data_IF_779407537430
#
_entry.id   IF_779407537430
#
_cell.length_a   1.000
_cell.length_b   1.000
_cell.length_c   1.000
_cell.angle_alpha   90.00
_cell.angle_beta   90.00
_cell.angle_gamma   90.00
#
_symmetry.space_group_name_H-M   'P 1'
#
loop_
_entity.id
_entity.type
_entity.pdbx_description
1 polymer ?
#
# COMPACT_ATOMS: atom_id res chain seq x y z
N UNK A 1 -69.85 0.48 1.00
CA UNK A 1 -70.51 2.02 1.58
C UNK A 1 -69.36 2.98 1.13
N UNK A 2 -70.01 3.91 0.24
CA UNK A 2 -69.46 5.47 0.22
C UNK A 2 -67.85 5.34 0.38
N UNK A 3 -66.90 5.33 -1.39
CA UNK A 3 -67.21 6.37 -2.44
C UNK A 3 -67.24 7.95 -1.67
N UNK A 4 -66.60 8.97 -2.61
CA UNK A 4 -66.34 10.51 -2.70
C UNK A 4 -64.79 11.11 -1.71
N UNK A 5 -64.29 12.06 -2.60
CA UNK A 5 -64.10 12.67 -3.91
C UNK A 5 -62.99 13.22 -4.51
N UNK A 6 -62.48 13.46 -5.02
CA UNK A 6 -61.25 14.45 -5.94
C UNK A 6 -61.49 15.84 -5.43
N UNK A 7 -60.32 16.71 -5.09
CA UNK A 7 -60.27 17.95 -5.64
C UNK A 7 -58.83 18.03 -6.04
N UNK A 8 -59.09 18.70 -7.31
CA UNK A 8 -57.84 19.50 -7.99
C UNK A 8 -57.99 20.40 -8.91
N UNK A 9 -57.64 21.75 -8.09
CA UNK A 9 -57.47 22.77 -8.90
C UNK A 9 -56.23 23.65 -8.92
N UNK A 10 -55.42 23.98 -9.78
CA UNK A 10 -55.09 24.97 -11.06
C UNK A 10 -54.47 26.33 -10.51
N UNK A 11 -53.79 26.33 -11.21
CA UNK A 11 -53.28 27.93 -11.94
C UNK A 11 -53.05 29.08 -11.47
N UNK A 12 -51.81 29.73 -11.97
CA UNK A 12 -51.38 30.76 -11.29
C UNK A 12 -49.73 31.34 -12.09
N UNK A 13 -50.01 31.53 -13.17
CA UNK A 13 -48.83 32.17 -14.27
C UNK A 13 -48.79 33.19 -13.95
N UNK A 14 -47.03 33.74 -13.89
CA UNK A 14 -46.65 34.95 -14.96
C UNK A 14 -44.72 34.89 -14.13
N UNK A 15 -44.47 34.97 -15.55
CA UNK A 15 -43.52 35.76 -16.57
C UNK A 15 -42.50 36.58 -15.29
N UNK A 16 -41.01 36.69 -15.42
CA UNK A 16 -39.99 37.61 -16.13
C UNK A 16 -38.84 36.87 -16.86
N UNK A 17 -38.94 36.75 -18.10
CA UNK A 17 -37.63 37.35 -18.56
C UNK A 17 -36.05 38.14 -18.26
N UNK A 18 -35.56 37.92 -18.39
CA UNK A 18 -33.81 39.23 -18.52
C UNK A 18 -33.08 37.74 -18.64
N UNK A 19 -32.67 38.09 -20.33
CA UNK A 19 -31.50 37.86 -21.31
C UNK A 19 -30.48 39.56 -20.70
N UNK A 20 -29.43 38.96 -20.52
CA UNK A 20 -28.37 40.33 -21.53
C UNK A 20 -26.94 39.16 -21.49
N UNK A 21 -27.00 40.08 -23.01
CA UNK A 21 -26.04 39.59 -23.69
C UNK A 21 -24.97 40.69 -23.41
N UNK A 22 -23.43 40.09 -23.58
CA UNK A 22 -21.82 40.77 -24.83
C UNK A 22 -20.81 40.90 -23.69
N UNK A 23 -20.24 41.07 -23.75
CA UNK A 23 -18.89 40.55 -25.14
C UNK A 23 -17.85 41.24 -25.01
N UNK A 24 -16.39 40.46 -25.87
CA UNK A 24 -15.45 40.97 -26.19
C UNK A 24 -14.79 41.71 -25.19
N UNK A 25 -13.51 40.86 -24.94
CA UNK A 25 -11.96 41.63 -25.44
C UNK A 25 -10.85 40.56 -24.81
N UNK A 26 -9.83 39.96 -25.85
CA UNK A 26 -9.08 40.52 -27.00
C UNK A 26 -7.82 40.65 -26.44
N UNK A 27 -6.73 40.21 -26.32
CA UNK A 27 -5.46 40.42 -25.87
C UNK A 27 -4.55 39.52 -26.12
N UNK A 28 -4.19 39.83 -27.52
CA UNK A 28 -3.34 39.47 -28.31
C UNK A 28 -1.83 40.11 -27.97
N UNK A 29 -0.74 39.18 -27.96
CA UNK A 29 0.74 39.67 -27.72
C UNK A 29 1.41 39.11 -28.85
N UNK A 30 2.04 39.74 -29.45
CA UNK A 30 2.93 39.19 -30.93
C UNK A 30 3.80 40.58 -30.62
N UNK A 31 4.95 40.04 -30.25
CA UNK A 31 6.68 40.80 -30.48
C UNK A 31 6.91 39.81 -31.01
N UNK A 32 8.10 38.80 -32.32
CA UNK A 32 8.59 39.43 -32.99
C UNK A 32 9.99 40.44 -32.40
N UNK A 33 11.37 39.69 -32.86
CA UNK A 33 11.93 38.80 -33.37
C UNK A 33 13.64 38.97 -33.30
N UNK A 34 14.22 38.43 -34.24
CA UNK A 34 15.64 38.78 -34.35
C UNK A 34 17.01 37.52 -33.79
N UNK A 35 17.92 36.93 -34.08
CA UNK A 35 18.25 37.06 -35.26
C UNK A 35 19.49 36.61 -35.60
N UNK A 36 19.86 35.54 -36.42
CA UNK A 36 21.55 35.02 -36.89
C UNK A 36 21.47 33.71 -36.63
N UNK A 37 21.28 32.58 -37.71
CA UNK A 37 22.46 32.78 -38.29
C UNK A 37 23.73 32.44 -38.71
N UNK A 38 24.24 31.32 -38.20
CA UNK A 38 24.99 31.27 -39.60
C UNK A 38 25.17 29.32 -39.71
N UNK A 39 25.14 28.85 -41.01
CA UNK A 39 25.37 27.36 -41.44
C UNK A 39 27.07 28.02 -42.45
N UNK A 40 27.76 26.55 -42.45
CA UNK A 40 28.82 26.44 -43.81
C UNK A 40 29.71 25.31 -42.91
N UNK A 41 29.21 23.63 -43.61
CA UNK A 41 30.02 23.40 -44.50
C UNK A 41 31.72 22.81 -44.13
N UNK A 42 32.55 22.21 -44.14
CA UNK A 42 32.88 20.96 -45.30
C UNK A 42 33.96 19.73 -45.18
N UNK A 43 33.23 18.91 -45.60
CA UNK A 43 34.38 17.84 -46.49
C UNK A 43 35.71 17.22 -45.95
N UNK A 44 35.61 16.00 -46.27
CA UNK A 44 36.33 14.95 -46.86
C UNK A 44 37.82 14.80 -45.62
N UNK A 45 38.58 13.71 -45.78
CA UNK A 45 38.98 12.95 -46.69
C UNK A 45 39.82 11.80 -46.15
N UNK A 46 39.05 10.42 -47.12
CA UNK A 46 39.90 9.08 -47.33
C UNK A 46 41.69 8.88 -46.32
N UNK A 47 41.77 7.60 -46.17
CA UNK A 47 43.29 6.52 -46.16
C UNK A 47 43.13 5.37 -45.63
N UNK A 48 43.19 4.73 -46.58
CA UNK A 48 43.37 2.94 -46.28
C UNK A 48 44.65 2.69 -47.23
N UNK A 49 45.90 1.83 -46.74
CA UNK A 49 46.08 0.87 -47.68
C UNK A 49 46.18 -0.31 -46.50
N UNK A 50 45.75 -1.69 -47.29
CA UNK A 50 46.66 -2.77 -48.26
C UNK A 50 48.02 -2.70 -47.93
N UNK A 51 48.49 -4.20 -48.28
CA UNK A 51 47.72 -5.44 -48.37
C UNK A 51 48.76 -6.77 -47.78
N UNK A 52 48.28 -8.22 -48.30
CA UNK A 52 49.11 -9.20 -48.50
C UNK A 52 49.79 -10.13 -47.04
N UNK A 53 49.33 -11.07 -46.82
CA UNK A 53 48.92 -12.30 -47.54
C UNK A 53 50.36 -12.92 -47.83
N UNK A 54 50.50 -14.32 -47.38
CA UNK A 54 50.79 -16.35 -47.96
C UNK A 54 50.88 -17.20 -47.24
N UNK A 55 50.08 -17.83 -46.97
CA UNK A 55 50.65 -19.36 -47.14
C UNK A 55 51.61 -20.52 -46.65
N UNK A 56 50.76 -21.53 -45.43
CA UNK A 56 50.77 -22.52 -44.94
C UNK A 56 52.13 -23.31 -45.58
N UNK A 57 51.86 -24.51 -44.95
CA UNK A 57 50.99 -25.83 -44.72
C UNK A 57 51.15 -27.04 -43.45
N UNK A 58 49.67 -27.75 -43.77
CA UNK A 58 49.05 -29.12 -43.08
C UNK A 58 49.91 -29.78 -41.84
N UNK A 59 49.39 -30.57 -40.89
CA UNK A 59 49.51 -32.00 -40.10
C UNK A 59 48.32 -32.17 -39.70
N UNK A 60 47.62 -33.34 -39.93
CA UNK A 60 46.84 -34.05 -39.27
C UNK A 60 47.14 -34.85 -38.48
N UNK A 61 46.51 -34.95 -37.11
CA UNK A 61 46.08 -36.53 -37.18
C UNK A 61 44.78 -36.39 -36.27
N UNK A 62 43.55 -37.27 -36.87
CA UNK A 62 43.04 -38.22 -36.23
C UNK A 62 41.90 -38.11 -35.01
N UNK A 63 40.53 -38.22 -35.31
CA UNK A 63 39.32 -38.76 -34.85
C UNK A 63 39.45 -39.73 -33.63
N UNK A 64 39.02 -39.02 -32.32
CA UNK A 64 37.96 -39.76 -31.31
C UNK A 64 36.85 -39.09 -30.41
N UNK A 65 35.81 -39.85 -30.06
CA UNK A 65 34.78 -38.81 -30.48
C UNK A 65 34.60 -38.24 -28.39
N UNK A 66 33.86 -37.81 -28.64
CA UNK A 66 33.01 -37.05 -27.26
C UNK A 66 32.04 -36.80 -27.28
N UNK A 67 30.88 -37.93 -26.85
CA UNK A 67 29.34 -37.82 -26.85
C UNK A 67 29.25 -36.32 -26.20
N UNK A 68 27.80 -35.96 -25.91
CA UNK A 68 27.25 -34.20 -26.62
C UNK A 68 26.87 -34.61 -24.81
N UNK A 69 27.56 -33.74 -23.54
CA UNK A 69 26.80 -33.85 -22.31
C UNK A 69 26.12 -32.29 -23.39
N UNK A 70 25.11 -32.44 -23.40
CA UNK A 70 23.69 -32.05 -23.97
C UNK A 70 23.38 -31.01 -22.01
N UNK A 71 23.61 -29.93 -21.95
CA UNK A 71 22.89 -29.23 -20.99
C UNK A 71 21.56 -29.54 -20.65
N UNK A 72 21.63 -30.45 -19.65
CA UNK A 72 20.10 -30.74 -19.14
C UNK A 72 19.52 -29.13 -18.59
N UNK A 73 20.97 -28.18 -17.88
CA UNK A 73 19.70 -26.95 -17.51
C UNK A 73 18.99 -25.87 -18.78
N UNK A 74 20.36 -25.59 -19.79
CA UNK A 74 20.14 -25.04 -20.98
C UNK A 74 18.49 -25.13 -21.32
N UNK A 75 18.39 -26.71 -21.84
CA UNK A 75 16.80 -26.64 -22.23
C UNK A 75 15.71 -26.83 -21.88
N UNK A 76 15.34 -26.66 -20.04
CA UNK A 76 14.56 -26.44 -19.59
C UNK A 76 14.25 -24.78 -19.23
N UNK A 77 15.18 -23.77 -19.72
CA UNK A 77 15.17 -22.84 -19.50
C UNK A 77 14.33 -21.82 -20.97
N UNK A 78 14.21 -22.37 -21.79
CA UNK A 78 13.61 -21.85 -22.73
C UNK A 78 11.69 -22.11 -23.27
N UNK A 79 11.25 -22.56 -22.06
CA UNK A 79 9.54 -22.33 -22.29
C UNK A 79 8.84 -22.73 -20.71
N UNK A 80 9.47 -21.68 -19.91
CA UNK A 80 9.15 -21.41 -19.15
C UNK A 80 7.65 -19.92 -18.85
N UNK A 81 7.12 -19.85 -18.61
CA UNK A 81 5.58 -18.94 -18.67
C UNK A 81 6.52 -17.95 -17.66
N UNK A 82 6.02 -16.36 -18.40
CA UNK A 82 6.75 -15.06 -17.22
C UNK A 82 5.71 -14.99 -16.14
N UNK A 83 5.45 -14.34 -15.02
CA UNK A 83 4.80 -14.57 -14.09
C UNK A 83 5.85 -14.60 -12.20
N UNK A 84 4.58 -14.01 -12.15
CA UNK A 84 4.58 -14.29 -10.40
C UNK A 84 4.57 -15.67 -9.80
N UNK A 85 4.44 -16.86 -10.57
CA UNK A 85 3.92 -18.09 -10.14
C UNK A 85 5.01 -18.93 -9.96
N UNK A 86 4.91 -19.90 -9.15
CA UNK A 86 5.94 -21.01 -8.67
C UNK A 86 6.46 -21.66 -10.12
N UNK A 87 7.57 -21.19 -10.46
CA UNK A 87 8.12 -22.38 -11.72
C UNK A 87 7.99 -21.35 -13.02
N UNK A 88 7.26 -19.95 -12.51
CA UNK A 88 7.39 -18.92 -13.90
C UNK A 88 9.25 -18.28 -13.82
N UNK A 89 9.43 -18.08 -15.01
CA UNK A 89 10.41 -17.00 -14.91
C UNK A 89 10.03 -14.98 -14.40
N UNK A 90 10.48 -14.86 -13.44
CA UNK A 90 10.22 -13.61 -13.18
C UNK A 90 10.37 -12.61 -14.16
N UNK A 91 8.73 -11.77 -13.89
CA UNK A 91 8.67 -10.26 -14.62
C UNK A 91 9.85 -9.24 -14.10
N UNK A 92 10.08 -8.80 -15.34
CA UNK A 92 10.62 -7.42 -15.38
C UNK A 92 10.03 -6.20 -14.57
N UNK A 93 10.97 -5.72 -13.80
CA UNK A 93 10.24 -4.47 -13.27
C UNK A 93 9.57 -3.56 -14.45
N UNK A 94 8.21 -2.69 -14.14
CA UNK A 94 7.77 -1.48 -15.20
C UNK A 94 7.27 -0.90 -14.29
N UNK A 95 6.74 0.71 -15.23
CA UNK A 95 6.41 1.59 -14.65
C UNK A 95 6.99 1.94 -13.46
N UNK A 96 8.42 2.17 -13.12
CA UNK A 96 8.86 2.25 -12.04
C UNK A 96 8.90 4.18 -12.22
N UNK A 97 8.37 4.88 -11.13
CA UNK A 97 8.16 6.19 -11.02
C UNK A 97 9.89 6.77 -10.26
N UNK A 98 9.95 6.11 -9.35
CA UNK A 98 11.32 6.15 -8.39
C UNK A 98 12.11 5.18 -8.05
N UNK A 99 12.98 5.10 -7.77
CA UNK A 99 14.01 4.28 -7.37
C UNK A 99 14.66 4.95 -6.22
N UNK A 100 14.56 4.56 -5.00
CA UNK A 100 14.90 4.93 -3.23
C UNK A 100 15.73 3.97 -2.76
N UNK A 101 16.73 4.50 -1.96
CA UNK A 101 17.85 3.69 -1.52
C UNK A 101 19.18 2.69 -2.14
N UNK A 102 18.97 3.23 -3.55
CA UNK A 102 19.94 2.55 -4.78
C UNK A 102 19.59 2.97 -6.35
N UNK A 103 20.42 2.27 -6.76
CA UNK A 103 20.41 2.18 -8.20
C UNK A 103 18.88 1.78 -8.86
N UNK A 104 19.17 2.09 -9.98
CA UNK A 104 17.51 1.31 -10.92
C UNK A 104 17.92 -0.49 -11.04
N UNK A 105 17.22 -1.54 -10.79
CA UNK A 105 17.81 -2.17 -10.83
C UNK A 105 16.92 -3.26 -12.36
N UNK A 106 17.14 -4.04 -12.71
CA UNK A 106 16.94 -4.98 -13.58
C UNK A 106 16.84 -6.55 -13.78
N UNK A 107 15.91 -7.27 -13.61
CA UNK A 107 15.64 -8.65 -13.14
C UNK A 107 16.73 -9.27 -13.61
N UNK A 108 17.49 -9.00 -15.11
CA UNK A 108 18.68 -9.73 -15.99
C UNK A 108 19.66 -9.27 -15.18
N UNK A 109 20.31 -8.56 -14.02
CA UNK A 109 21.64 -8.02 -13.72
C UNK A 109 21.24 -8.82 -12.19
N UNK A 110 20.62 -9.05 -11.82
CA UNK A 110 20.28 -9.60 -10.80
C UNK A 110 20.53 -11.66 -10.40
N UNK A 111 20.58 -12.05 -11.87
CA UNK A 111 20.92 -13.54 -12.12
C UNK A 111 22.60 -14.04 -11.11
N UNK A 112 22.09 -14.91 -11.01
CA UNK A 112 23.84 -15.11 -9.77
C UNK A 112 23.06 -15.05 -8.45
N UNK A 113 21.97 -14.28 -8.44
CA UNK A 113 21.93 -13.65 -6.96
C UNK A 113 20.45 -14.74 -6.15
N UNK A 114 20.23 -14.47 -5.19
CA UNK A 114 18.81 -14.43 -4.69
C UNK A 114 18.13 -13.31 -4.75
N UNK A 115 16.46 -13.57 -5.24
CA UNK A 115 15.83 -12.18 -4.76
C UNK A 115 15.03 -12.36 -4.38
N UNK A 116 14.50 -11.65 -3.27
CA UNK A 116 13.48 -11.28 -2.40
C UNK A 116 12.87 -9.93 -2.86
N UNK A 117 11.65 -10.32 -3.52
CA UNK A 117 10.22 -9.00 -4.06
C UNK A 117 9.69 -8.91 -2.88
N UNK A 118 9.62 -7.49 -2.00
CA UNK A 118 8.56 -7.34 -1.36
C UNK A 118 7.83 -6.56 -1.88
N UNK A 119 6.11 -6.55 -1.35
CA UNK A 119 4.91 -6.14 -2.06
C UNK A 119 5.14 -4.98 -0.82
N UNK A 120 4.66 -3.92 -0.84
CA UNK A 120 4.48 -3.48 0.42
C UNK A 120 3.79 -1.87 -0.09
N UNK A 121 3.23 -1.19 1.52
CA UNK A 121 2.67 -0.04 1.32
C UNK A 121 3.25 0.72 2.41
N UNK A 122 3.63 2.01 3.24
CA UNK A 122 3.55 2.32 4.31
C UNK A 122 3.13 2.65 5.24
N UNK A 123 1.64 2.96 5.10
CA UNK A 123 0.16 2.83 6.05
C UNK A 123 -0.07 1.17 6.30
N UNK A 124 0.34 0.23 5.87
CA UNK A 124 0.01 -0.81 5.84
C UNK A 124 0.56 -1.54 6.85
N UNK A 125 -0.40 -1.61 8.21
CA UNK A 125 0.22 -2.31 9.36
C UNK A 125 0.93 -3.46 9.44
N UNK A 126 0.38 -4.59 8.59
CA UNK A 126 0.67 -5.85 8.13
C UNK A 126 2.13 -5.67 8.03
N UNK A 127 2.59 -4.76 6.68
CA UNK A 127 3.38 -4.25 6.19
C UNK A 127 4.51 -3.91 7.16
N UNK A 128 4.15 -3.03 8.19
CA UNK A 128 5.13 -2.12 8.99
C UNK A 128 6.12 -3.96 9.93
N UNK A 129 4.59 -4.69 10.43
CA UNK A 129 5.41 -5.61 11.43
C UNK A 129 5.87 -6.84 10.14
N UNK A 130 6.21 -6.39 9.37
CA UNK A 130 7.04 -7.54 8.66
C UNK A 130 8.13 -6.76 8.66
N UNK A 131 8.56 -5.63 8.37
CA UNK A 131 9.60 -5.05 8.62
C UNK A 131 11.16 -5.53 9.72
N UNK A 132 10.75 -6.22 10.65
CA UNK A 132 11.70 -6.29 11.48
C UNK A 132 12.57 -7.96 10.83
N UNK A 133 11.68 -8.58 10.09
CA UNK A 133 12.08 -10.00 9.40
C UNK A 133 13.22 -9.16 7.98
N UNK A 134 12.30 -8.61 7.44
CA UNK A 134 12.95 -8.08 6.29
C UNK A 134 14.67 -7.33 6.67
N UNK A 135 15.08 -7.23 7.88
CA UNK A 135 16.06 -6.14 8.52
C UNK A 135 16.87 -7.41 8.79
N UNK A 136 15.88 -8.35 9.55
CA UNK A 136 17.27 -9.27 9.79
C UNK A 136 17.32 -10.27 8.46
N UNK A 137 16.86 -10.65 7.65
CA UNK A 137 17.27 -11.22 6.36
C UNK A 137 18.07 -10.48 5.94
N UNK A 138 18.07 -9.23 5.22
CA UNK A 138 18.88 -8.07 4.25
C UNK A 138 20.60 -8.34 5.49
N UNK A 139 19.95 -8.26 6.67
CA UNK A 139 21.79 -8.09 7.70
C UNK A 139 21.99 -9.18 7.61
N UNK A 140 21.71 -10.56 7.66
CA UNK A 140 22.14 -11.96 8.14
C UNK A 140 22.59 -12.45 6.69
N UNK A 141 21.92 -12.15 5.29
CA UNK A 141 22.22 -12.37 3.88
C UNK A 141 22.58 -11.77 2.47
N UNK A 142 22.69 -10.37 2.59
CA UNK A 142 23.04 -9.38 1.41
C UNK A 142 24.67 -10.64 1.60
N UNK A 143 25.32 -10.16 2.26
CA UNK A 143 26.69 -10.50 1.66
C UNK A 143 26.84 -12.10 1.22
N UNK A 144 25.76 -12.84 1.87
CA UNK A 144 25.77 -14.16 0.60
C UNK A 144 25.23 -14.36 -0.07
N UNK A 145 24.65 -13.10 -0.75
CA UNK A 145 23.95 -13.40 -2.45
C UNK A 145 22.15 -12.84 -2.23
N UNK A 146 21.51 -12.52 -0.86
CA UNK A 146 20.37 -12.18 -1.03
C UNK A 146 20.01 -10.92 -1.68
N UNK A 147 19.23 -10.36 -2.36
CA UNK A 147 18.96 -8.74 -2.49
C UNK A 147 17.36 -8.95 -2.76
N UNK A 148 17.17 -7.91 -1.32
CA UNK A 148 15.72 -7.64 -1.32
C UNK A 148 15.49 -6.44 -1.82
N UNK A 149 14.20 -6.61 -3.01
CA UNK A 149 14.27 -5.41 -3.41
C UNK A 149 12.15 -4.96 -3.00
N UNK A 150 12.04 -4.09 -2.33
CA UNK A 150 10.87 -3.51 -2.01
C UNK A 150 9.97 -2.75 -2.93
N UNK A 151 9.06 -3.77 -3.49
CA UNK A 151 8.34 -2.48 -4.24
C UNK A 151 6.74 -2.48 -3.68
N UNK A 152 7.39 -0.30 -3.27
CA UNK A 152 6.46 -0.10 -2.58
C UNK A 152 5.00 0.55 -4.09
N UNK A 153 3.93 -0.22 -3.80
CA UNK A 153 2.57 0.08 -4.37
C UNK A 153 1.54 0.92 -3.47
N UNK A 154 1.29 2.11 -3.81
CA UNK A 154 0.36 2.41 -3.07
C UNK A 154 -1.21 2.28 -2.71
N UNK A 155 -1.39 1.90 -1.63
CA UNK A 155 -3.16 1.73 -1.19
C UNK A 155 -3.85 2.92 -1.43
N UNK A 156 -3.24 4.16 -0.95
CA UNK A 156 -3.92 5.47 -0.91
C UNK A 156 -3.15 6.85 -1.99
N UNK A 157 -3.68 7.84 -2.52
CA UNK A 157 -2.85 8.74 -3.46
C UNK A 157 -2.38 9.35 -3.00
N UNK A 158 -2.43 9.40 -1.49
CA UNK A 158 -1.37 10.18 -0.87
C UNK A 158 0.16 9.75 -0.01
N UNK A 159 0.02 8.18 -0.74
CA UNK A 159 1.30 7.53 -0.72
C UNK A 159 2.09 7.38 -1.68
N UNK A 160 1.71 7.94 -3.17
CA UNK A 160 2.31 8.24 -4.42
C UNK A 160 3.34 9.65 -4.16
N UNK A 161 3.37 10.16 -2.80
CA UNK A 161 4.57 11.11 -2.81
C UNK A 161 5.36 10.84 -2.39
N UNK A 162 6.18 10.61 -4.03
CA UNK A 162 7.90 10.19 -3.18
C UNK A 162 8.64 10.60 -1.89
N UNK A 163 7.95 11.92 -1.36
CA UNK A 163 9.02 12.28 -0.46
C UNK A 163 8.36 11.87 0.60
N UNK A 164 6.78 11.00 0.65
CA UNK A 164 6.37 10.80 2.07
C UNK A 164 6.90 9.30 2.17
N UNK A 165 7.18 8.53 0.73
CA UNK A 165 7.71 7.19 0.79
C UNK A 165 9.33 7.37 1.37
N UNK A 166 10.43 7.81 0.80
CA UNK A 166 11.51 8.28 1.47
C UNK A 166 11.31 8.18 3.02
N UNK A 167 10.26 9.16 3.25
CA UNK A 167 10.71 9.70 4.97
C UNK A 167 10.03 8.21 5.88
N UNK A 168 9.21 7.51 5.06
CA UNK A 168 8.80 6.14 5.35
C UNK A 168 10.16 4.93 5.99
N UNK A 169 10.57 5.26 4.70
CA UNK A 169 11.36 4.42 4.28
C UNK A 169 12.96 4.57 5.72
N UNK A 170 12.90 5.89 5.80
CA UNK A 170 14.07 6.10 6.74
C UNK A 170 13.51 6.14 8.41
N UNK A 171 12.12 6.16 8.87
CA UNK A 171 11.58 5.92 10.03
C UNK A 171 11.58 4.56 10.30
N UNK A 172 11.21 3.35 9.25
CA UNK A 172 11.52 2.37 9.26
C UNK A 172 12.70 1.27 9.21
N UNK A 173 13.85 2.47 8.93
CA UNK A 173 15.17 2.18 8.82
C UNK A 173 15.14 1.01 7.63
N UNK A 174 14.61 1.11 6.71
CA UNK A 174 14.81 0.46 5.12
C UNK A 174 16.03 0.54 4.57
N UNK A 175 16.98 -0.38 4.78
CA UNK A 175 18.27 0.33 3.52
C UNK A 175 18.30 -0.72 2.42
N UNK A 176 17.81 -1.60 2.07
CA UNK A 176 18.09 -2.04 0.80
C UNK A 176 17.13 -0.80 -0.41
N UNK A 177 17.28 -1.66 -1.69
CA UNK A 177 16.96 -0.94 -2.70
C UNK A 177 14.71 -1.23 -2.72
N UNK A 178 14.44 0.14 -2.95
CA UNK A 178 12.65 0.02 -3.21
C UNK A 178 12.68 0.50 -4.87
N UNK A 179 11.75 0.14 -5.20
CA UNK A 179 10.66 0.63 -6.37
C UNK A 179 9.44 1.26 -6.35
N UNK A 180 9.16 2.67 -6.31
CA UNK A 180 8.11 2.73 -6.62
C UNK A 180 7.39 2.90 -7.81
N UNK A 181 6.31 1.76 -7.69
CA UNK A 181 5.44 1.51 -8.69
C UNK A 181 3.64 2.05 -8.69
N UNK A 182 3.52 3.78 -8.94
CA UNK A 182 2.02 4.32 -8.32
C UNK A 182 1.21 3.38 -9.53
N UNK A 183 1.29 3.14 -10.30
CA UNK A 183 0.68 2.71 -11.49
C UNK A 183 0.26 1.31 -11.53
N UNK A 184 0.62 0.54 -10.54
CA UNK A 184 0.79 -0.58 -9.93
C UNK A 184 1.03 -1.84 -11.42
N UNK A 185 1.90 -1.17 -12.56
CA UNK A 185 2.77 -2.12 -13.08
C UNK A 185 3.08 -2.96 -13.35
N UNK A 186 3.93 -2.87 -12.32
CA UNK A 186 4.91 -4.58 -11.79
C UNK A 186 3.80 -4.93 -11.04
N UNK A 187 3.26 -4.29 -9.99
CA UNK A 187 2.47 -5.30 -9.24
C UNK A 187 1.28 -6.05 -9.96
N UNK A 188 0.67 -5.33 -11.34
CA UNK A 188 -0.15 -6.59 -11.74
C UNK A 188 0.98 -7.55 -12.65
N UNK A 189 2.16 -7.33 -13.26
CA UNK A 189 2.92 -8.25 -13.94
C UNK A 189 2.95 -9.32 -13.02
N UNK A 190 2.91 -9.33 -11.58
CA UNK A 190 3.65 -10.50 -10.29
C UNK A 190 2.15 -10.85 -10.37
N UNK A 191 1.07 -10.63 -10.94
CA UNK A 191 -0.35 -11.29 -10.63
C UNK A 191 -0.68 -10.62 -9.30
N UNK A 192 -0.14 -9.82 -8.33
CA UNK A 192 -0.06 -9.89 -7.10
C UNK A 192 -1.38 -8.89 -6.71
N UNK A 193 -1.80 -9.12 -5.59
CA UNK A 193 -2.94 -8.96 -4.79
C UNK A 193 -3.48 -8.39 -3.56
N UNK A 194 -2.32 -8.64 -3.15
CA UNK A 194 -1.99 -8.41 -1.32
C UNK A 194 -1.06 -7.61 -1.13
N UNK A 195 -0.84 -6.89 0.68
CA UNK A 195 -0.34 -6.45 1.41
C UNK A 195 -0.25 -7.15 2.32
N UNK A 196 1.20 -7.15 2.69
CA UNK A 196 2.47 -7.78 2.19
C UNK A 196 2.43 -8.85 1.61
N UNK A 197 3.26 -8.84 0.46
CA UNK A 197 3.41 -10.28 -0.66
C UNK A 197 4.74 -10.37 -0.75
N UNK A 198 5.39 -11.87 -0.83
CA UNK A 198 6.92 -12.06 -1.04
C UNK A 198 7.25 -12.76 -2.03
N UNK A 199 7.75 -12.46 -3.17
CA UNK A 199 7.93 -13.59 -3.81
C UNK A 199 9.90 -13.81 -4.23
N UNK A 200 10.04 -15.12 -3.67
CA UNK A 200 11.18 -15.00 -3.75
C UNK A 200 11.90 -16.25 -4.98
N UNK A 201 12.88 -15.35 -5.81
CA UNK A 201 13.49 -15.78 -7.06
C UNK A 201 15.15 -16.63 -7.03
N UNK A 202 15.06 -17.70 -7.64
CA UNK A 202 16.47 -18.32 -7.42
C UNK A 202 17.80 -17.51 -8.56
N UNK A 203 18.63 -18.04 -8.48
CA UNK A 203 20.26 -17.47 -9.10
C UNK A 203 19.68 -17.60 -10.44
N UNK A 204 18.83 -18.27 -11.13
CA UNK A 204 18.55 -18.61 -12.45
C UNK A 204 17.24 -17.28 -13.05
N UNK A 205 16.76 -16.88 -11.92
CA UNK A 205 16.01 -15.97 -12.51
C UNK A 205 13.97 -16.37 -12.27
N UNK A 206 13.63 -17.54 -11.68
CA UNK A 206 12.21 -18.34 -11.42
C UNK A 206 12.35 -18.16 -10.08
N UNK A 207 10.99 -17.76 -10.16
CA UNK A 207 10.18 -17.93 -9.03
C UNK A 207 10.09 -19.36 -8.52
N UNK A 208 10.45 -19.71 -6.93
CA UNK A 208 10.47 -20.54 -6.20
C UNK A 208 9.73 -20.67 -5.14
N UNK A 209 9.09 -19.50 -4.71
CA UNK A 209 8.58 -19.25 -3.58
C UNK A 209 7.67 -18.21 -3.61
N UNK A 210 6.11 -17.86 -2.69
CA UNK A 210 5.65 -17.08 -2.54
C UNK A 210 5.12 -16.82 -1.26
N UNK A 211 4.74 -15.97 -1.01
CA UNK A 211 4.19 -15.75 0.31
C UNK A 211 2.81 -14.59 0.45
N UNK A 212 1.74 -14.45 0.90
CA UNK A 212 0.88 -13.46 0.88
C UNK A 212 0.34 -13.52 2.00
N UNK A 213 0.11 -11.97 2.78
CA UNK A 213 0.31 -11.57 4.24
C UNK A 213 1.17 -12.03 4.64
N UNK A 214 0.84 -11.38 6.22
CA UNK A 214 1.94 -11.44 7.27
C UNK A 214 1.88 -13.12 7.67
N UNK A 215 3.27 -12.86 8.05
CA UNK A 215 3.93 -14.57 8.82
C UNK A 215 4.38 -15.17 7.55
N UNK A 216 4.40 -16.16 8.23
CA UNK A 216 4.84 -17.69 7.41
C UNK A 216 6.96 -17.30 7.38
N UNK A 217 7.18 -16.37 8.53
CA UNK A 217 8.96 -15.83 8.64
C UNK A 217 9.50 -16.84 8.50
N UNK A 218 9.22 -18.28 9.68
CA UNK A 218 9.92 -19.50 9.47
C UNK A 218 10.27 -20.01 8.16
N UNK A 219 9.21 -20.03 7.31
CA UNK A 219 9.33 -20.89 5.67
C UNK A 219 9.77 -20.12 5.26
N UNK A 220 9.70 -18.62 5.14
CA UNK A 220 10.11 -17.70 4.18
C UNK A 220 11.75 -17.43 4.19
N UNK A 221 12.25 -18.16 5.39
CA UNK A 221 13.82 -17.84 5.90
C UNK A 221 13.91 -19.19 5.18
N UNK A 222 13.60 -20.42 5.60
CA UNK A 222 14.16 -21.39 5.36
C UNK A 222 14.20 -21.82 3.73
N UNK A 223 13.02 -21.07 2.93
CA UNK A 223 13.83 -21.22 1.25
C UNK A 223 14.68 -20.43 1.10
N UNK A 224 14.96 -18.91 1.57
CA UNK A 224 16.23 -17.97 1.10
C UNK A 224 17.28 -18.99 1.87
N UNK A 225 17.47 -19.85 2.68
CA UNK A 225 18.79 -20.66 3.27
C UNK A 225 18.57 -21.32 1.96
N UNK A 226 18.26 -22.12 1.88
CA UNK A 226 17.99 -23.10 0.45
C UNK A 226 18.61 -22.54 -0.43
N UNK A 227 17.97 -21.43 -0.98
CA UNK A 227 18.50 -21.21 -2.32
C UNK A 227 19.21 -20.21 -2.20
N UNK A 228 20.18 -20.18 -1.41
CA UNK A 228 21.51 -19.36 -0.97
C UNK A 228 22.39 -20.16 -1.30
N UNK A 229 22.17 -21.57 -0.73
CA UNK A 229 22.60 -23.04 -0.12
C UNK A 229 22.84 -23.59 -2.03
N UNK A 230 22.34 -23.45 -3.02
CA UNK A 230 21.80 -23.81 -3.98
C UNK A 230 22.53 -22.93 -5.06
N UNK A 231 22.79 -21.76 -5.29
CA UNK A 231 23.38 -20.37 -5.33
C UNK A 231 24.84 -20.27 -5.38
N UNK A 232 25.61 -20.82 -4.24
CA UNK A 232 26.98 -20.46 -3.64
C UNK A 232 26.49 -22.14 -3.00
N UNK A 233 27.08 -23.30 -3.31
CA UNK A 233 27.84 -24.62 -2.19
C UNK A 233 28.62 -24.83 -0.90
N UNK A 234 29.23 -22.98 -1.29
CA UNK A 234 30.06 -22.79 -0.11
C UNK A 234 29.14 -21.56 0.99
N UNK A 235 27.93 -21.74 0.84
CA UNK A 235 27.40 -20.99 1.89
C UNK A 235 27.06 -21.95 2.77
N UNK A 236 27.20 -21.73 4.43
CA UNK A 236 26.62 -22.23 5.59
C UNK A 236 25.45 -21.54 5.94
N UNK A 237 24.42 -22.64 6.01
CA UNK A 237 23.35 -21.80 6.96
C UNK A 237 23.73 -22.17 8.38
N UNK A 238 23.90 -20.85 8.56
CA UNK A 238 24.46 -20.97 10.16
C UNK A 238 23.10 -21.34 10.93
N UNK A 239 24.08 -21.81 12.28
CA UNK A 239 23.17 -22.59 13.15
C UNK A 239 22.03 -21.50 13.84
N UNK A 240 21.42 -20.33 13.30
CA UNK A 240 20.60 -19.61 13.65
C UNK A 240 19.53 -19.83 13.57
N UNK A 241 18.62 -19.86 14.70
CA UNK A 241 17.20 -19.96 14.75
C UNK A 241 16.68 -19.39 14.21
N UNK A 242 15.48 -20.51 13.43
CA UNK A 242 14.67 -19.53 12.56
C UNK A 242 13.75 -18.80 13.63
N UNK A 243 12.94 -17.28 12.54
CA UNK A 243 12.50 -17.04 13.24
C UNK A 243 10.99 -17.72 13.74
N UNK A 244 10.14 -17.02 14.86
CA UNK A 244 8.95 -17.16 15.30
C UNK A 244 8.04 -16.18 14.58
N UNK A 245 6.64 -16.80 14.26
CA UNK A 245 5.63 -15.65 14.19
C UNK A 245 5.23 -15.09 15.12
N UNK A 246 4.47 -13.71 15.34
CA UNK A 246 3.66 -13.60 16.40
C UNK A 246 2.77 -14.39 16.81
N UNK A 247 2.55 -14.47 18.35
CA UNK A 247 1.88 -15.33 18.94
C UNK A 247 0.49 -14.24 19.16
N UNK A 248 -0.51 -15.40 19.14
CA UNK A 248 -2.05 -14.91 18.68
C UNK A 248 -2.10 -15.00 19.95
N UNK A 249 -3.22 -13.95 20.26
CA UNK A 249 -3.61 -13.62 21.95
C UNK A 249 -3.97 -14.68 22.54
N UNK A 250 -3.88 -15.10 23.29
CA UNK A 250 -4.90 -16.47 24.38
C UNK A 250 -6.08 -15.82 24.50
N UNK A 251 -6.82 -14.49 25.06
CA UNK A 251 -7.76 -14.35 25.14
C UNK A 251 -8.81 -14.58 23.74
N UNK A 252 -8.19 -14.17 22.63
CA UNK A 252 -8.56 -14.48 21.20
C UNK A 252 -9.02 -16.03 21.14
N UNK A 253 -7.64 -16.91 21.13
CA UNK A 253 -8.06 -18.72 20.86
C UNK A 253 -9.04 -18.98 21.68
N UNK A 254 -9.08 -18.36 23.05
CA UNK A 254 -9.90 -19.03 24.21
C UNK A 254 -11.91 -18.48 24.59
N UNK A 255 -11.94 -17.35 23.61
CA UNK A 255 -13.29 -16.66 23.60
C UNK A 255 -13.84 -17.41 22.68
N UNK A 256 -14.93 -17.81 23.63
CA UNK A 256 -16.49 -18.01 22.61
C UNK A 256 -16.99 -17.24 21.77
N UNK A 257 -17.38 -17.40 20.20
CA UNK A 257 -17.91 -16.64 19.24
C UNK A 257 -16.57 -15.35 18.84
N UNK A 258 -15.72 -15.75 19.19
CA UNK A 258 -14.50 -14.83 18.84
C UNK A 258 -14.31 -14.37 17.03
N UNK A 259 -13.92 -12.70 17.06
CA UNK A 259 -14.55 -12.39 15.73
C UNK A 259 -13.36 -11.47 15.64
N UNK A 260 -12.69 -11.03 14.37
CA UNK A 260 -11.52 -10.01 14.45
C UNK A 260 -12.31 -8.96 13.43
N UNK A 261 -12.37 -7.70 13.30
CA UNK A 261 -12.75 -6.53 12.86
C UNK A 261 -11.86 -6.37 12.04
N UNK A 262 -12.49 -6.85 10.31
CA UNK A 262 -11.64 -6.22 9.05
C UNK A 262 -11.66 -5.20 8.57
N UNK A 263 -10.53 -5.11 7.96
CA UNK A 263 -10.35 -4.11 7.48
C UNK A 263 -11.25 -2.54 6.97
N UNK A 264 -11.15 -1.76 7.17
CA UNK A 264 -12.91 -0.86 7.62
C UNK A 264 -12.23 0.41 6.83
N UNK A 265 -12.78 0.73 5.36
CA UNK A 265 -12.43 2.34 4.90
C UNK A 265 -13.51 2.83 4.81
N UNK A 266 -13.40 4.30 4.85
CA UNK A 266 -13.55 5.51 4.68
C UNK A 266 -13.79 6.23 3.39
N UNK A 267 -13.24 5.35 2.94
CA UNK A 267 -13.98 6.22 1.17
C UNK A 267 -14.54 5.14 0.43
N UNK A 268 -15.64 6.20 -0.47
CA UNK A 268 -16.81 5.29 -0.93
C UNK A 268 -16.04 4.34 -1.78
N UNK A 269 -14.89 4.09 -3.07
CA UNK A 269 -14.82 3.57 -3.68
C UNK A 269 -15.05 2.16 -3.29
N UNK A 270 -14.06 1.75 -2.39
CA UNK A 270 -13.82 0.52 -1.54
C UNK A 270 -14.97 0.31 -1.28
N UNK A 271 -16.09 1.09 -0.23
CA UNK A 271 -17.18 0.39 0.02
C UNK A 271 -18.27 0.20 -0.77
N UNK A 272 -18.77 1.16 -1.67
CA UNK A 272 -19.50 0.38 -2.66
C UNK A 272 -18.99 -0.92 -3.42
N UNK A 273 -18.05 -0.78 -3.95
CA UNK A 273 -17.50 -2.44 -4.53
C UNK A 273 -17.78 -3.34 -3.54
N UNK A 274 -17.29 -3.45 -2.10
CA UNK A 274 -17.95 -4.41 -1.19
C UNK A 274 -18.96 -4.55 -0.96
N UNK A 275 -19.86 -3.16 -1.31
CA UNK A 275 -21.40 -3.28 -0.93
C UNK A 275 -22.17 -4.20 -2.47
N UNK A 276 -21.00 -3.87 -3.39
CA UNK A 276 -22.02 -4.45 -4.71
C UNK A 276 -22.15 -6.22 -4.65
N UNK A 277 -20.21 -6.70 -4.09
CA UNK A 277 -20.15 -8.07 -4.12
C UNK A 277 -21.31 -8.41 -2.64
N UNK A 278 -22.03 -7.87 -1.78
CA UNK A 278 -22.90 -8.65 -1.01
C UNK A 278 -22.14 -8.48 0.59
N UNK A 279 -21.13 -8.24 0.64
CA UNK A 279 -20.57 -7.60 1.80
C UNK A 279 -21.13 -6.64 2.73
N UNK A 280 -21.70 -6.08 1.93
CA UNK A 280 -22.32 -4.43 2.73
C UNK A 280 -22.16 -3.28 3.47
N UNK A 281 -20.75 -3.32 2.53
CA UNK A 281 -19.93 -2.14 2.53
C UNK A 281 -19.10 -1.72 4.08
N UNK A 282 -18.67 -0.72 4.01
CA UNK A 282 -17.99 -0.79 5.32
C UNK A 282 -18.53 0.29 6.43
N UNK A 283 -19.51 1.66 5.54
CA UNK A 283 -20.19 2.34 6.76
C UNK A 283 -21.50 2.23 6.26
N UNK A 284 -22.53 1.98 7.92
CA UNK A 284 -23.82 1.40 8.08
C UNK A 284 -25.01 2.23 7.65
N UNK A 285 -24.52 3.36 6.97
CA UNK A 285 -25.58 4.25 7.00
C UNK A 285 -25.65 4.79 5.67
N UNK A 286 -26.76 3.96 4.91
CA UNK A 286 -26.76 3.54 3.49
C UNK A 286 -26.96 5.04 2.86
N UNK A 287 -27.39 6.48 3.72
CA UNK A 287 -27.48 7.42 2.56
C UNK A 287 -25.90 8.06 2.61
N UNK A 288 -24.47 7.87 2.94
CA UNK A 288 -23.56 7.53 2.91
C UNK A 288 -22.63 7.37 1.52
N UNK A 289 -23.34 6.24 0.42
CA UNK A 289 -23.47 5.71 -0.50
C UNK A 289 -24.38 6.49 -1.72
N UNK A 290 -25.44 7.37 -1.24
CA UNK A 290 -26.07 8.07 -2.18
C UNK A 290 -25.38 9.42 -1.96
N UNK A 291 -24.71 9.86 -1.31
CA UNK A 291 -23.99 11.31 -1.34
C UNK A 291 -22.64 11.18 -1.66
N UNK A 292 -22.02 11.19 -2.43
CA UNK A 292 -20.72 11.01 -2.85
C UNK A 292 -20.22 12.26 -2.91
N UNK A 293 -19.11 12.43 -2.84
CA UNK A 293 -18.66 13.76 -3.03
C UNK A 293 -19.16 14.65 -2.43
N UNK A 294 -20.15 15.07 -1.61
CA UNK A 294 -20.91 15.85 -1.12
C UNK A 294 -20.53 15.97 0.83
N UNK A 295 -21.30 17.12 1.17
CA UNK A 295 -21.35 16.91 3.01
C UNK A 295 -22.64 16.83 2.91
N UNK A 296 -22.63 15.28 3.94
CA UNK A 296 -24.21 15.45 4.20
C UNK A 296 -24.27 15.50 5.83
N UNK A 297 -25.14 15.58 6.35
CA UNK A 297 -25.64 15.62 7.86
C UNK A 297 -25.78 13.91 7.87
N UNK A 298 -25.30 13.33 9.35
CA UNK A 298 -25.10 11.73 9.46
C UNK A 298 -25.74 11.64 11.19
N UNK A 299 -26.75 10.95 11.12
CA UNK A 299 -27.39 10.60 12.20
C UNK A 299 -27.35 8.98 12.94
N UNK A 300 -26.66 9.33 13.84
CA UNK A 300 -26.53 7.39 15.06
C UNK A 300 -27.95 7.27 15.20
N UNK A 301 -29.16 6.68 14.42
CA UNK A 301 -30.09 6.93 15.15
C UNK A 301 -30.55 4.82 15.56
N UNK A 302 -29.80 4.37 14.93
CA UNK A 302 -29.60 2.91 15.46
C UNK A 302 -28.86 2.62 16.14
N UNK A 303 -28.99 0.86 16.60
CA UNK A 303 -27.63 0.22 17.02
C UNK A 303 -26.76 0.04 16.42
N UNK A 304 -25.36 0.54 16.83
CA UNK A 304 -24.44 -0.16 15.76
C UNK A 304 -24.01 -1.51 15.53
N UNK A 305 -23.88 -1.29 14.50
CA UNK A 305 -23.56 -3.09 13.61
C UNK A 305 -21.76 -3.33 13.93
N UNK A 306 -21.40 -4.26 14.36
CA UNK A 306 -19.86 -4.94 14.33
C UNK A 306 -19.16 -4.51 12.54
N UNK A 307 -17.95 -4.34 12.94
CA UNK A 307 -17.52 -3.93 11.41
C UNK A 307 -18.30 -3.08 10.48
N UNK A 308 -18.70 -2.20 11.27
CA UNK A 308 -19.23 -1.01 10.33
C UNK A 308 -18.65 0.53 11.54
N UNK A 309 -17.96 1.50 10.37
CA UNK A 309 -18.28 2.30 10.52
C UNK A 309 -19.78 3.62 10.21
N UNK A 310 -19.79 4.49 11.08
CA UNK A 310 -21.03 5.47 11.78
C UNK A 310 -20.44 6.37 11.95
N UNK A 311 -20.97 7.98 11.55
CA UNK A 311 -20.42 8.93 11.38
C UNK A 311 -21.94 10.01 12.41
N UNK A 312 -21.45 10.87 12.76
CA UNK A 312 -22.24 11.92 13.30
C UNK A 312 -21.68 12.90 13.17
N UNK A 313 -22.70 13.68 12.87
CA UNK A 313 -22.33 15.47 11.95
C UNK A 313 -22.51 15.19 10.73
N UNK A 314 -21.84 16.16 10.53
CA UNK A 314 -21.35 16.87 8.38
C UNK A 314 -20.46 15.68 8.02
N UNK A 315 -20.18 14.94 7.73
CA UNK A 315 -19.42 14.79 6.73
C UNK A 315 -18.84 14.79 5.31
N UNK A 316 -17.42 15.04 4.90
CA UNK A 316 -17.67 14.91 3.63
C UNK A 316 -17.28 13.31 2.86
N UNK A 317 -18.03 12.70 2.11
CA UNK A 317 -17.72 11.67 1.53
C UNK A 317 -17.21 11.31 0.14
N UNK A 318 -15.58 11.21 0.41
CA UNK A 318 -14.87 11.54 -0.74
C UNK A 318 -14.29 9.92 -1.00
N UNK A 319 -14.21 9.83 -2.14
CA UNK A 319 -13.62 8.81 -2.75
C UNK A 319 -12.30 7.88 -1.81
N UNK A 320 -11.88 7.98 -1.15
CA UNK A 320 -10.44 6.95 -0.25
C UNK A 320 -10.45 7.40 0.47
N UNK A 321 -11.46 8.29 1.45
CA UNK A 321 -11.38 9.38 2.83
C UNK A 321 -13.24 9.72 2.71
N UNK A 322 -13.41 9.54 3.92
CA UNK A 322 -14.32 10.78 4.38
C UNK A 322 -13.96 12.16 5.46
N UNK A 323 -14.01 13.14 5.29
CA UNK A 323 -13.80 14.12 6.24
C UNK A 323 -14.49 14.73 7.06
N UNK A 324 -14.22 15.58 7.92
CA UNK A 324 -15.04 16.06 8.40
C UNK A 324 -15.63 17.36 8.13
N UNK A 325 -17.00 17.74 7.72
CA UNK A 325 -17.65 18.59 7.07
C UNK A 325 -17.73 19.92 7.64
N UNK A 326 -16.85 20.29 9.06
CA UNK A 326 -16.71 21.36 9.11
C UNK A 326 -16.36 21.76 10.50
N UNK A 327 -15.55 22.86 11.22
CA UNK A 327 -15.64 23.19 12.52
C UNK A 327 -16.35 22.92 13.32
N UNK A 328 -15.94 22.26 14.38
CA UNK A 328 -17.10 22.09 15.84
C UNK A 328 -16.22 22.88 17.01
N UNK A 329 -16.99 23.12 18.24
CA UNK A 329 -17.09 23.92 19.26
C UNK A 329 -16.57 22.76 20.50
N UNK A 330 -17.07 21.94 20.51
CA UNK A 330 -17.71 20.89 21.68
C UNK A 330 -17.16 19.30 21.79
N UNK A 331 -16.32 19.24 19.90
CA UNK A 331 -16.05 17.84 19.78
C UNK A 331 -17.37 16.74 19.50
N UNK A 332 -18.81 17.64 19.37
CA UNK A 332 -19.73 16.97 19.19
C UNK A 332 -20.28 16.20 17.77
N UNK A 333 -19.06 16.48 16.77
CA UNK A 333 -19.02 15.76 15.85
C UNK A 333 -17.81 14.64 15.70
N UNK A 334 -18.51 12.92 15.03
CA UNK A 334 -17.41 12.09 15.80
C UNK A 334 -17.88 10.61 14.47
N UNK A 335 -16.44 9.81 14.00
CA UNK A 335 -17.06 8.90 13.76
C UNK A 335 -16.76 7.69 14.90
N UNK A 336 -17.62 6.54 14.42
CA UNK A 336 -17.90 5.52 15.89
C UNK A 336 -17.74 4.02 14.98
N UNK A 337 -17.07 3.36 16.13
CA UNK A 337 -17.20 1.68 15.58
C UNK A 337 -17.51 0.73 16.42
N UNK A 338 -18.09 -0.39 15.89
CA UNK A 338 -17.96 -1.40 17.11
C UNK A 338 -17.07 -2.30 16.76
N UNK A 339 -15.65 -2.75 17.15
CA UNK A 339 -14.76 -3.50 16.77
C UNK A 339 -14.56 -4.81 17.78
N UNK A 340 -13.85 -5.92 17.58
CA UNK A 340 -13.20 -6.93 18.37
C UNK A 340 -11.37 -6.85 17.88
N UNK A 341 -11.18 -6.82 18.72
CA UNK A 341 -9.51 -7.08 18.48
C UNK A 341 -8.98 -6.55 19.91
N UNK A 342 -7.44 -7.18 19.30
CA UNK A 342 -6.71 -6.83 20.61
C UNK A 342 -5.43 -5.02 20.48
N UNK A 343 -5.29 -5.24 18.99
CA UNK A 343 -5.08 -3.78 18.75
C UNK A 343 -5.89 -3.06 17.54
N UNK A 344 -5.80 -1.85 17.57
CA UNK A 344 -6.35 -0.94 16.49
C UNK A 344 -5.81 0.04 16.50
N UNK A 345 -5.82 0.28 14.91
CA UNK A 345 -4.61 1.19 14.07
C UNK A 345 -5.92 2.27 12.85
N UNK A 346 -5.78 3.23 12.81
CA UNK A 346 -6.20 4.45 11.75
C UNK A 346 -5.29 5.31 10.88
N UNK A 347 -5.49 5.02 9.77
CA UNK A 347 -5.19 5.84 8.53
C UNK A 347 -5.91 6.96 8.77
N UNK A 348 -5.46 8.22 9.29
CA UNK A 348 -6.04 9.55 9.04
C UNK A 348 -5.08 10.32 8.22
N UNK A 349 -6.38 11.58 7.82
CA UNK A 349 -5.60 12.91 7.07
C UNK A 349 -5.33 13.97 7.42
N UNK A 350 -4.57 14.82 7.17
CA UNK A 350 -4.40 15.98 7.71
C UNK A 350 -3.88 17.03 5.74
N UNK A 351 -5.47 17.37 5.67
CA UNK A 351 -5.01 17.67 4.19
C UNK A 351 -3.76 19.30 3.81
N UNK A 352 -4.22 20.21 4.97
CA UNK A 352 -3.99 21.16 5.52
C UNK A 352 -2.51 21.46 5.73
N UNK A 353 -2.36 19.98 6.23
CA UNK A 353 -0.82 19.96 7.26
C UNK A 353 -1.30 20.51 8.50
N UNK A 354 -1.81 21.71 8.81
CA UNK A 354 -1.94 22.39 10.16
C UNK A 354 -2.93 21.21 11.25
N UNK A 355 -1.55 20.99 12.43
CA UNK A 355 -2.04 19.78 13.48
C UNK A 355 -3.29 19.85 13.74
N UNK A 356 -3.99 19.17 14.60
CA UNK A 356 -5.80 18.52 15.06
C UNK A 356 -5.31 17.69 15.90
N UNK A 357 -6.43 17.73 16.73
CA UNK A 357 -6.64 16.82 17.97
C UNK A 357 -7.70 16.26 17.49
N UNK A 358 -7.40 15.02 17.91
CA UNK A 358 -8.73 13.63 17.98
C UNK A 358 -8.80 13.48 19.15
N UNK A 359 -10.18 13.02 20.07
CA UNK A 359 -10.02 12.89 21.03
C UNK A 359 -10.66 11.18 20.84
N UNK A 360 -10.42 10.21 21.52
CA UNK A 360 -10.60 9.18 21.81
C UNK A 360 -11.41 8.62 22.42
N UNK A 361 -12.56 7.74 22.60
CA UNK A 361 -13.30 6.88 23.72
C UNK A 361 -13.51 5.75 23.34
N UNK A 362 -13.77 4.89 24.33
CA UNK A 362 -13.64 3.44 24.07
C UNK A 362 -14.88 3.07 25.45
N UNK A 363 -16.44 2.72 24.54
CA UNK A 363 -17.43 2.36 25.62
C UNK A 363 -17.57 3.86 26.31
N UNK A 364 -17.61 5.04 25.94
CA UNK A 364 -17.60 6.24 26.95
C UNK A 364 -16.86 6.62 27.65
N UNK A 365 -15.80 5.92 27.57
CA UNK A 365 -14.61 6.07 28.84
C UNK A 365 -13.11 6.49 27.90
N UNK A 366 -12.45 6.92 28.47
CA UNK A 366 -11.41 7.55 28.04
C UNK A 366 -9.98 6.59 28.27
N UNK A 367 -9.37 6.32 27.23
CA UNK A 367 -8.31 5.57 27.47
C UNK A 367 -7.15 6.04 28.54
N UNK A 368 -6.47 4.67 28.86
CA UNK A 368 -5.59 4.82 29.84
C UNK A 368 -4.13 4.55 29.55
N UNK A 369 -3.02 4.39 30.09
CA UNK A 369 -1.79 3.50 30.15
C UNK A 369 -1.58 2.44 29.88
N UNK A 370 -2.99 1.62 29.90
CA UNK A 370 -3.08 0.33 30.25
C UNK A 370 -3.70 -0.69 29.02
N UNK A 371 -4.26 0.81 27.72
CA UNK A 371 -4.90 0.15 26.87
C UNK A 371 -4.26 1.36 25.74
N UNK A 372 -4.02 2.49 25.94
CA UNK A 372 -3.35 3.54 24.67
C UNK A 372 -2.05 2.80 23.73
N UNK A 373 -2.67 3.19 22.65
CA UNK A 373 -1.84 3.29 21.77
C UNK A 373 -0.60 4.03 21.52
N UNK A 374 0.43 3.71 21.07
CA UNK A 374 1.78 4.38 21.09
C UNK A 374 1.80 6.09 20.72
N UNK A 375 0.71 6.26 19.79
CA UNK A 375 0.35 7.93 19.28
C UNK A 375 -0.60 8.41 20.26
N UNK A 376 -1.25 7.60 21.48
CA UNK A 376 -2.32 8.29 22.41
C UNK A 376 -1.34 9.12 23.14
N UNK A 377 -1.80 9.97 23.53
CA UNK A 377 -1.67 11.21 24.83
C UNK A 377 -2.51 10.99 25.63
N UNK A 378 -1.89 10.47 27.11
CA UNK A 378 -3.45 10.95 28.06
C UNK A 378 -2.90 12.56 28.80
N UNK A 379 -3.80 13.37 28.59
CA UNK A 379 -3.80 14.73 29.04
C UNK A 379 -3.81 14.97 30.63
N UNK A 380 -3.93 15.68 31.11
CA UNK A 380 -3.50 15.88 32.60
C UNK A 380 -4.62 15.82 32.92
N UNK A 381 -5.76 15.88 32.92
CA UNK A 381 -7.51 15.93 32.94
C UNK A 381 -7.55 15.14 32.40
N UNK A 382 -7.25 13.71 31.94
CA UNK A 382 -7.15 12.36 32.05
C UNK A 382 -7.91 12.23 30.30
N UNK A 383 -7.82 13.08 29.66
CA UNK A 383 -8.43 13.08 28.23
C UNK A 383 -7.73 12.50 27.26
N UNK A 384 -7.83 10.93 26.50
CA UNK A 384 -7.33 10.35 25.60
C UNK A 384 -7.45 10.98 24.30
N UNK A 385 -6.46 11.20 23.35
CA UNK A 385 -6.56 11.99 22.40
C UNK A 385 -5.00 11.75 21.52
N UNK A 386 -5.07 11.66 20.10
CA UNK A 386 -3.92 11.66 18.94
C UNK A 386 -3.42 13.55 18.99
N UNK A 387 -2.50 13.80 18.21
CA UNK A 387 -2.29 14.74 17.29
C UNK A 387 -2.12 14.43 15.89
N UNK A 388 -2.40 14.71 14.81
CA UNK A 388 -2.75 14.44 13.55
C UNK A 388 -2.05 15.73 13.32
N UNK A 389 -1.07 15.43 12.10
CA UNK A 389 -0.20 16.45 11.48
C UNK A 389 0.11 15.94 10.06
N UNK A 390 -0.07 14.86 9.86
CA UNK A 390 0.43 14.16 8.41
C UNK A 390 -0.71 13.13 8.03
N UNK A 391 -0.65 12.45 6.90
CA UNK A 391 -1.69 11.48 6.51
C UNK A 391 -0.68 10.37 6.78
N UNK A 392 -0.87 9.50 7.93
CA UNK A 392 -0.07 8.56 8.31
C UNK A 392 -0.92 7.19 8.84
N UNK A 393 -0.28 6.36 9.06
CA UNK A 393 -0.92 5.45 10.21
C UNK A 393 -0.73 5.35 11.80
N UNK A 394 -2.26 5.92 12.53
CA UNK A 394 -1.80 6.25 14.26
C UNK A 394 -2.37 4.86 14.80
N UNK A 395 -1.60 4.40 15.51
CA UNK A 395 -2.08 2.86 16.58
C UNK A 395 -2.36 3.81 17.59
N UNK A 396 -3.90 3.48 17.88
CA UNK A 396 -4.71 4.08 18.59
C UNK A 396 -4.86 3.17 19.75
N UNK A 397 -5.17 1.98 19.94
CA UNK A 397 -5.31 0.82 20.82
C UNK A 397 -4.62 -0.18 20.74
N UNK A 398 -3.87 -0.78 21.80
CA UNK A 398 -3.31 -1.64 22.55
C UNK A 398 -3.87 -2.46 23.72
N UNK A 399 -4.71 -3.30 23.35
CA UNK A 399 -5.14 -3.57 24.59
C UNK A 399 -4.03 -4.45 25.42
N UNK A 400 -4.12 -4.96 26.34
CA UNK A 400 -3.69 -6.81 27.03
C UNK A 400 -3.70 -7.86 26.68
N UNK A 401 -5.02 -7.97 26.40
CA UNK A 401 -5.52 -9.07 25.97
C UNK A 401 -6.98 -8.50 24.65
N UNK A 402 -7.45 -9.37 24.13
CA UNK A 402 -8.84 -9.45 23.07
C UNK A 402 -9.55 -9.13 23.34
N UNK A 403 -10.73 -7.93 23.01
CA UNK A 403 -11.75 -7.53 23.52
C UNK A 403 -12.45 -8.16 22.26
N UNK A 404 -14.18 -7.59 22.94
CA UNK A 404 -15.12 -8.21 21.75
C UNK A 404 -16.35 -7.28 21.96
N UNK A 405 -16.15 -6.86 20.40
CA UNK A 405 -17.46 -5.77 20.25
C UNK A 405 -17.54 -4.40 21.31
N UNK A 406 -16.32 -4.09 21.24
CA UNK A 406 -16.58 -2.42 22.35
C UNK A 406 -16.73 -1.23 21.29
N UNK A 407 -17.05 0.13 21.80
CA UNK A 407 -17.54 0.69 20.98
C UNK A 407 -16.21 1.83 20.86
N UNK A 408 -15.97 2.14 19.64
CA UNK A 408 -14.64 3.14 19.03
C UNK A 408 -15.20 4.24 18.91
N UNK A 409 -15.07 5.36 19.65
CA UNK A 409 -15.01 6.27 19.40
C UNK A 409 -14.34 7.84 19.10
N UNK A 410 -13.77 8.21 18.04
CA UNK A 410 -13.12 9.37 17.05
C UNK A 410 -13.76 10.68 17.30
N UNK A 411 -13.48 11.55 17.89
CA UNK A 411 -14.00 13.25 17.50
C UNK A 411 -13.64 14.14 17.62
N UNK A 412 -13.36 15.57 16.76
CA UNK A 412 -12.34 16.65 16.37
C UNK A 412 -13.05 17.44 16.34
N UNK A 413 -12.66 18.51 16.62
CA UNK A 413 -13.34 19.74 16.15
C UNK A 413 -12.66 20.95 14.94
N UNK A 414 -12.17 19.83 14.26
CA UNK A 414 -11.23 20.42 12.91
C UNK A 414 -11.84 19.88 11.48
N UNK A 415 -12.18 20.75 10.57
CA UNK A 415 -12.57 19.99 9.23
C UNK A 415 -11.78 19.23 8.61
N UNK A 416 -10.20 19.27 9.04
CA UNK A 416 -9.70 18.46 8.81
C UNK A 416 -9.46 16.82 8.67
N UNK A 417 -10.32 16.86 10.43
CA UNK A 417 -10.14 15.50 10.50
C UNK A 417 -10.95 14.30 9.43
N UNK A 418 -10.24 13.13 9.07
CA UNK A 418 -10.83 12.54 7.96
C UNK A 418 -9.84 11.24 8.46
N UNK A 419 -10.53 10.26 8.09
CA UNK A 419 -10.29 8.68 8.31
C UNK A 419 -10.37 7.97 6.40
N UNK A 420 -9.17 7.47 6.64
CA UNK A 420 -8.61 6.55 5.03
C UNK A 420 -9.23 4.99 5.56
N UNK A 421 -8.51 4.04 6.28
CA UNK A 421 -8.81 3.37 6.87
C UNK A 421 -8.66 3.12 8.48
N UNK A 422 -9.42 1.81 9.11
CA UNK A 422 -9.11 1.21 9.99
C UNK A 422 -8.44 -0.15 10.37
N UNK A 423 -7.27 -0.69 10.67
CA UNK A 423 -6.83 -1.49 10.59
C UNK A 423 -6.59 -2.60 12.28
N UNK A 424 -6.77 -3.64 12.21
CA UNK A 424 -6.96 -4.39 13.58
C UNK A 424 -5.78 -5.92 13.45
N UNK A 425 -5.43 -5.88 15.07
CA UNK A 425 -4.90 -6.99 15.39
C UNK A 425 -5.35 -7.77 16.78
N UNK A 426 -4.98 -8.96 16.50
CA UNK A 426 -5.22 -9.94 17.65
C UNK A 426 -4.17 -10.92 17.83
N UNK A 427 -2.59 -10.09 17.53
CA UNK A 427 -1.59 -10.88 18.48
C UNK A 427 -1.53 -10.22 20.04
N UNK A 428 -0.67 -11.55 20.90
CA UNK A 428 -0.69 -11.09 21.78
C UNK A 428 0.43 -9.80 22.65
N UNK A 429 1.18 -9.52 21.67
CA UNK A 429 2.18 -7.99 21.47
C UNK A 429 1.77 -6.99 20.83
N UNK A 430 1.91 -5.95 21.10
CA UNK A 430 1.47 -4.33 20.10
C UNK A 430 2.52 -4.95 19.02
N UNK A 431 2.29 -4.14 17.90
CA UNK A 431 2.88 -3.95 16.66
C UNK A 431 4.52 -3.40 16.35
#
# INVERSE_FOLDING_TARGET
>A
MLRTSLNQETFGSRTKLSVLIAALLGLVFLVAACGGSDSVETTETTGQPTSSATTAPTQEPAAAPTAGVATKSATVKANRKVGGEVGDLVPEFGGIDAWINGDPLIMEELRGQVVLIDFWTYTCINCIRTFPFLKQWHSRYADDGLVIVGVHAPEFEFEKVYENVVDATKEHALGWTMAQDNDFVTWRRYSNRFWPAKYLIDKDGVVRYTHFGEGGYAETEDVIRELLAEADPSFLSSNLPLPEDQTIDPGFLTARDAEVTRELYGGYDRGESDLLYGQGGYVQQMQYFQNKDQVSDFMISQNQLPHKINFQGPWHVGPESSTHGRMTESFEDYLSLVYSATSVNAVLTSDSGEPYKVRITVDEEYLTDVNKGSDIVIGDDGESYLRVTTPSLYNVINNDSYVRRETLKMSSNSPDFGLFAFTFGVYDTGP
#
